data_IF_684923908048
#
_entry.id   IF_684923908048
#
_cell.length_a   1.000
_cell.length_b   1.000
_cell.length_c   1.000
_cell.angle_alpha   90.00
_cell.angle_beta   90.00
_cell.angle_gamma   90.00
#
_symmetry.space_group_name_H-M   'P 1'
#
loop_
_entity.id
_entity.type
_entity.pdbx_description
1 polymer ?
#
# COMPACT_ATOMS: atom_id res chain seq x y z
N UNK A 1 5.82 9.70 22.36
CA UNK A 1 5.58 10.74 21.66
C UNK A 1 3.52 10.49 21.18
N UNK A 2 3.96 8.93 20.56
CA UNK A 2 2.21 8.88 19.60
C UNK A 2 1.75 8.92 20.83
N UNK A 3 1.98 7.78 21.72
CA UNK A 3 1.29 7.78 22.92
C UNK A 3 0.90 8.73 23.77
N UNK A 4 1.38 9.71 23.73
CA UNK A 4 1.10 11.27 24.36
C UNK A 4 -0.40 11.63 23.86
N UNK A 5 0.48 11.87 22.81
CA UNK A 5 -0.52 12.77 21.57
C UNK A 5 -2.05 12.14 21.57
N UNK A 6 -1.70 11.01 20.83
CA UNK A 6 -3.28 9.94 20.77
C UNK A 6 -3.77 8.73 22.13
N UNK A 7 -3.11 8.61 23.11
CA UNK A 7 -3.68 7.67 23.47
C UNK A 7 -3.05 6.06 23.58
N UNK A 8 -2.75 6.07 22.50
CA UNK A 8 -2.97 4.69 21.82
C UNK A 8 -1.15 4.56 21.37
N UNK A 9 -0.92 3.39 21.51
CA UNK A 9 0.65 3.56 20.64
C UNK A 9 0.60 2.50 19.35
N UNK A 10 1.07 2.89 17.76
CA UNK A 10 0.78 2.29 16.91
C UNK A 10 1.21 1.10 16.36
N UNK A 11 0.82 0.30 16.24
CA UNK A 11 1.26 -1.10 15.83
C UNK A 11 1.21 -1.50 14.38
N UNK A 12 1.25 -0.60 13.44
CA UNK A 12 1.54 -1.00 12.24
C UNK A 12 2.18 0.22 11.60
N UNK A 13 3.51 0.28 10.84
CA UNK A 13 4.12 1.22 10.19
C UNK A 13 4.14 1.53 9.13
N UNK A 14 4.10 2.60 8.44
CA UNK A 14 4.20 2.85 6.85
C UNK A 14 5.37 3.76 6.66
N UNK A 15 6.53 3.19 5.86
CA UNK A 15 7.79 3.92 5.68
C UNK A 15 6.96 5.53 4.35
N UNK A 16 7.53 6.07 4.32
CA UNK A 16 7.60 7.25 3.58
C UNK A 16 7.72 6.45 1.68
N UNK A 17 6.87 6.67 0.75
CA UNK A 17 7.26 5.61 -0.60
C UNK A 17 6.50 4.40 -0.58
N UNK A 18 6.43 4.17 0.57
CA UNK A 18 6.09 2.66 0.99
C UNK A 18 7.14 1.57 0.40
N UNK A 19 9.14 2.52 0.61
CA UNK A 19 9.73 1.77 0.68
C UNK A 19 9.99 0.52 1.81
N UNK A 20 10.09 -0.47 1.36
CA UNK A 20 10.70 -1.78 2.44
C UNK A 20 11.78 -2.55 1.55
N UNK A 21 12.17 -3.42 2.51
CA UNK A 21 13.17 -4.48 2.13
C UNK A 21 12.91 -5.21 3.61
N UNK A 22 13.62 -6.17 3.29
CA UNK A 22 13.32 -7.61 4.44
C UNK A 22 14.45 -7.00 5.77
N UNK A 23 15.63 -6.41 5.37
CA UNK A 23 16.42 -5.50 6.59
C UNK A 23 15.75 -4.64 7.42
N UNK A 24 15.18 -3.64 6.37
CA UNK A 24 14.09 -2.11 7.18
C UNK A 24 12.47 -3.15 8.04
N UNK A 25 12.72 -4.14 7.21
CA UNK A 25 11.10 -4.94 8.18
C UNK A 25 12.11 -5.70 9.05
N UNK A 26 13.01 -6.02 9.39
CA UNK A 26 13.51 -6.49 10.65
C UNK A 26 13.89 -5.37 11.72
N UNK A 27 14.54 -4.29 11.17
CA UNK A 27 14.46 -3.35 12.29
C UNK A 27 13.04 -2.59 12.89
N UNK A 28 12.10 -2.59 11.44
CA UNK A 28 10.75 -2.23 12.50
C UNK A 28 9.88 -3.43 13.33
N UNK A 29 10.33 -4.93 13.39
CA UNK A 29 9.80 -5.55 14.21
C UNK A 29 11.26 -5.25 15.06
N UNK A 30 11.94 -4.63 14.91
CA UNK A 30 13.23 -4.74 16.81
C UNK A 30 12.01 -3.63 17.26
N UNK A 31 11.81 -2.73 16.77
CA UNK A 31 11.28 -1.39 17.23
C UNK A 31 9.57 -2.19 17.99
N UNK A 32 9.39 -3.05 17.70
CA UNK A 32 8.65 -3.65 18.57
C UNK A 32 6.83 -3.61 17.54
N UNK A 33 7.35 -2.84 16.19
CA UNK A 33 5.78 -2.98 15.33
C UNK A 33 5.22 -4.46 15.28
N UNK A 34 3.92 -4.78 14.79
CA UNK A 34 3.15 -6.36 14.33
C UNK A 34 3.25 -6.02 12.68
N UNK A 35 3.44 -5.20 12.56
CA UNK A 35 2.45 -5.26 10.50
C UNK A 35 3.31 -4.01 10.03
N UNK A 36 3.41 -4.03 8.84
CA UNK A 36 3.96 -2.81 7.83
C UNK A 36 2.95 -2.72 6.51
N UNK A 37 2.83 -1.28 6.36
CA UNK A 37 2.20 -0.98 4.72
C UNK A 37 3.57 -1.33 3.14
N UNK A 38 3.55 -2.09 3.10
CA UNK A 38 4.09 -2.16 1.81
C UNK A 38 3.50 -2.00 0.54
N UNK A 39 4.19 -1.77 -0.60
CA UNK A 39 3.41 -2.00 -2.13
C UNK A 39 3.31 -3.42 -2.51
N UNK A 40 2.67 -3.72 -3.45
CA UNK A 40 2.55 -4.98 -4.06
C UNK A 40 2.90 -4.98 -5.02
N UNK A 41 4.67 -4.86 -5.08
CA UNK A 41 5.54 -5.09 -6.56
C UNK A 41 5.05 -6.39 -7.25
N UNK A 42 4.81 -6.41 -8.58
CA UNK A 42 4.67 -7.61 -9.30
C UNK A 42 6.12 -8.39 -9.39
N UNK A 43 7.27 -7.57 -9.52
CA UNK A 43 8.55 -8.90 -9.18
C UNK A 43 8.41 -9.22 -8.04
N UNK A 44 8.41 -8.97 -6.96
CA UNK A 44 8.24 -9.36 -5.85
C UNK A 44 7.24 -10.67 -5.69
N UNK A 45 6.14 -10.07 -6.04
CA UNK A 45 5.29 -11.59 -5.62
C UNK A 45 5.01 -12.10 -7.12
N UNK A 46 5.64 -11.94 -7.86
CA UNK A 46 5.59 -13.13 -9.11
C UNK A 46 4.13 -13.66 -9.53
N UNK A 47 3.70 -15.17 -8.79
CA UNK A 47 2.34 -15.53 -9.02
C UNK A 47 1.95 -15.07 -7.80
N UNK A 48 2.35 -14.48 -6.77
CA UNK A 48 1.10 -14.68 -5.63
C UNK A 48 0.26 -13.00 -5.94
N UNK A 49 -0.66 -13.20 -4.95
CA UNK A 49 -1.67 -12.49 -4.96
C UNK A 49 -1.37 -11.36 -3.51
N UNK A 50 -1.25 -9.76 -4.04
CA UNK A 50 -1.37 -9.13 -2.68
C UNK A 50 -2.71 -8.66 -1.96
N UNK A 51 -3.48 -10.12 -2.02
CA UNK A 51 -4.73 -10.22 -1.47
C UNK A 51 -4.58 -10.82 0.07
N UNK A 52 -3.27 -10.96 0.36
CA UNK A 52 -3.17 -12.35 1.65
C UNK A 52 -1.73 -11.47 2.44
N UNK A 53 -2.32 -11.53 3.81
CA UNK A 53 -1.39 -11.23 4.98
C UNK A 53 -0.08 -12.37 4.70
N UNK A 54 1.21 -11.30 4.04
CA UNK A 54 2.70 -11.91 4.33
C UNK A 54 3.47 -11.73 5.55
N UNK A 55 4.91 -12.36 6.03
CA UNK A 55 5.13 -11.75 6.80
C UNK A 55 7.06 -11.55 6.26
N UNK A 56 7.15 -10.83 7.13
CA UNK A 56 9.20 -10.53 6.76
C UNK A 56 9.47 -11.52 6.77
N UNK A 57 10.33 -11.90 5.56
CA UNK A 57 11.70 -12.90 5.63
C UNK A 57 12.83 -13.25 6.39
N UNK A 58 12.92 -12.16 7.03
CA UNK A 58 14.16 -12.01 7.91
C UNK A 58 13.55 -12.30 9.56
N UNK A 59 11.97 -11.69 9.68
CA UNK A 59 11.40 -11.58 10.94
C UNK A 59 9.57 -11.84 10.74
N UNK A 60 9.28 -13.20 11.35
CA UNK A 60 8.13 -13.61 11.07
C UNK A 60 6.94 -13.14 11.76
N UNK A 61 7.45 -12.50 12.71
CA UNK A 61 6.72 -11.53 13.92
C UNK A 61 6.24 -10.32 13.07
N UNK A 62 6.41 -9.88 12.23
CA UNK A 62 6.24 -8.80 11.33
C UNK A 62 5.40 -9.10 10.04
N UNK A 63 4.23 -8.46 10.26
CA UNK A 63 3.20 -9.24 8.87
C UNK A 63 3.22 -7.72 7.99
N UNK A 64 3.29 -7.87 6.98
CA UNK A 64 3.04 -7.47 5.48
C UNK A 64 1.90 -7.25 4.98
N UNK A 65 1.48 -5.90 4.88
CA UNK A 65 0.34 -5.77 4.17
C UNK A 65 0.23 -4.96 2.97
N UNK A 66 0.10 -5.95 1.87
CA UNK A 66 0.90 -5.10 0.28
C UNK A 66 -0.41 -4.49 -0.14
N UNK A 67 0.09 -3.25 -0.76
CA UNK A 67 -0.85 -2.44 -1.54
C UNK A 67 -1.42 -3.41 -3.09
N UNK A 68 -2.96 -3.47 -3.56
CA UNK A 68 -2.94 -3.52 -4.66
C UNK A 68 -2.70 -2.54 -5.10
N UNK A 69 -1.81 -2.31 -6.11
CA UNK A 69 -1.27 -0.75 -6.94
C UNK A 69 -2.52 -0.81 -7.86
N UNK A 70 -2.48 -1.75 -8.67
CA UNK A 70 -3.94 -1.24 -9.46
C UNK A 70 -5.24 -1.07 -9.49
N UNK A 71 -6.20 -1.72 -8.41
CA UNK A 71 -7.23 -0.69 -7.68
C UNK A 71 -6.88 0.61 -6.92
N UNK A 72 -5.48 0.86 -6.25
CA UNK A 72 -4.94 2.12 -5.95
C UNK A 72 -5.09 3.17 -6.89
N UNK A 73 -4.44 2.68 -8.09
CA UNK A 73 -3.99 3.85 -9.30
C UNK A 73 -5.08 3.96 -9.98
N UNK A 74 -6.03 3.09 -9.79
CA UNK A 74 -7.80 3.40 -10.62
C UNK A 74 -8.24 4.55 -9.92
N UNK A 75 -7.91 4.96 -8.52
CA UNK A 75 -8.80 5.78 -7.83
C UNK A 75 -7.71 7.08 -7.62
N UNK A 76 -6.63 6.91 -7.42
CA UNK A 76 -5.82 8.07 -7.29
C UNK A 76 -5.22 8.40 -8.38
N UNK A 77 -4.97 7.83 -9.95
CA UNK A 77 -4.47 8.44 -10.87
C UNK A 77 -5.43 8.28 -12.40
N UNK A 78 -6.58 7.25 -12.18
CA UNK A 78 -6.74 6.97 -13.58
C UNK A 78 -8.54 7.85 -13.07
N UNK A 79 -8.95 7.94 -11.91
CA UNK A 79 -10.21 8.56 -11.88
C UNK A 79 -11.30 9.45 -12.82
N UNK A 80 -9.89 10.21 -13.04
CA UNK A 80 -10.97 11.42 -13.60
C UNK A 80 -10.02 11.43 -15.41
N UNK A 81 -9.86 10.82 -15.76
CA UNK A 81 -9.45 10.39 -17.18
C UNK A 81 -10.17 10.38 -18.26
N UNK A 82 -10.88 10.61 -18.45
CA UNK A 82 -12.03 10.24 -19.72
C UNK A 82 -11.79 9.23 -20.82
N UNK A 83 -10.42 9.00 -21.06
CA UNK A 83 -9.72 8.40 -22.34
C UNK A 83 -9.53 6.91 -21.63
N UNK A 84 -9.68 6.93 -20.18
CA UNK A 84 -9.11 5.34 -19.60
C UNK A 84 -10.93 4.71 -19.31
N UNK A 85 -10.47 3.15 -20.42
CA UNK A 85 -11.43 2.62 -20.78
C UNK A 85 -12.50 2.10 -20.04
N UNK A 86 -12.23 2.00 -18.58
CA UNK A 86 -13.15 2.36 -17.48
C UNK A 86 -14.23 3.28 -16.99
N UNK A 87 -13.60 4.51 -17.54
CA UNK A 87 -14.44 5.76 -17.34
C UNK A 87 -15.52 6.33 -17.93
N UNK A 88 -16.51 6.13 -17.13
CA UNK A 88 -16.52 6.81 -15.39
C UNK A 88 -16.26 5.71 -14.65
N UNK A 89 -15.63 5.65 -13.37
CA UNK A 89 -15.47 4.49 -12.57
C UNK A 89 -16.79 5.08 -11.30
N UNK A 90 -17.85 4.49 -11.03
CA UNK A 90 -18.43 4.26 -10.18
C UNK A 90 -18.23 3.22 -9.24
N UNK A 91 -19.04 3.69 -7.98
CA UNK A 91 -18.14 2.46 -6.61
C UNK A 91 -18.99 1.26 -6.74
N UNK A 92 -20.50 1.07 -7.09
CA UNK A 92 -21.14 -0.02 -7.48
C UNK A 92 -20.03 -1.16 -8.65
N UNK A 93 -19.69 -0.44 -9.90
CA UNK A 93 -18.23 -1.08 -10.40
C UNK A 93 -17.25 -1.54 -9.68
N UNK A 94 -16.78 -0.79 -8.94
CA UNK A 94 -15.35 -0.76 -8.10
C UNK A 94 -15.60 -1.82 -7.19
N UNK A 95 -16.85 -1.74 -6.43
CA UNK A 95 -17.02 -2.95 -5.54
C UNK A 95 -17.20 -4.08 -6.23
N UNK A 96 -17.95 -4.32 -7.52
CA UNK A 96 -17.84 -5.32 -8.17
C UNK A 96 -16.95 -6.12 -8.91
N UNK A 97 -15.66 -5.43 -8.97
CA UNK A 97 -14.27 -6.06 -9.16
C UNK A 97 -13.86 -6.69 -8.02
N UNK A 98 -14.25 -6.00 -6.79
CA UNK A 98 -13.74 -6.39 -5.28
C UNK A 98 -13.78 -8.10 -5.22
N UNK A 99 -15.57 -7.53 -5.20
CA UNK A 99 -16.70 -9.08 -5.04
C UNK A 99 -16.24 -9.89 -6.38
N UNK A 100 -15.45 -10.01 -7.25
CA UNK A 100 -15.40 -10.59 -8.13
C UNK A 100 -13.78 -11.26 -7.65
N UNK A 101 -13.12 -11.35 -7.18
CA UNK A 101 -11.82 -12.09 -6.22
C UNK A 101 -12.39 -13.51 -5.74
N UNK A 102 -11.19 -14.02 -5.83
CA UNK A 102 -11.50 -15.15 -4.77
C UNK A 102 -11.82 -15.22 -3.52
N UNK A 103 -12.44 -16.43 -2.99
CA UNK A 103 -13.07 -15.57 -1.95
C UNK A 103 -12.61 -16.35 -0.37
N UNK A 104 -11.42 -17.15 -0.67
CA UNK A 104 -10.00 -17.48 -0.07
C UNK A 104 -9.09 -16.31 0.00
N UNK A 105 -9.31 -15.16 -0.61
CA UNK A 105 -8.27 -13.70 -0.27
C UNK A 105 -8.93 -13.32 0.93
N UNK A 106 -7.77 -12.71 1.65
CA UNK A 106 -8.47 -12.61 2.92
C UNK A 106 -8.32 -10.74 3.29
N UNK A 107 -7.50 -10.46 2.37
CA UNK A 107 -7.94 -8.30 2.52
C UNK A 107 -7.60 -7.93 0.91
N UNK A 108 -7.44 -6.79 0.62
CA UNK A 108 -7.33 -6.40 -0.10
C UNK A 108 -6.79 -4.34 0.52
N UNK A 109 -5.90 -4.15 0.09
CA UNK A 109 -5.16 -2.78 0.80
C UNK A 109 -5.42 -1.70 -0.56
N UNK A 110 -6.33 -0.68 0.11
CA UNK A 110 -6.19 0.07 -1.31
C UNK A 110 -5.31 1.32 -0.35
N UNK A 111 -4.25 2.17 -1.02
CA UNK A 111 -2.87 3.01 -0.33
C UNK A 111 -2.96 4.13 -1.19
N UNK A 112 -3.43 4.96 -0.94
CA UNK A 112 -3.68 6.70 -2.00
C UNK A 112 -2.83 7.44 -1.15
N UNK A 113 -2.56 8.84 -1.42
CA UNK A 113 -2.00 10.15 -1.36
C UNK A 113 -3.24 11.09 -0.62
N UNK A 114 -3.59 11.14 0.24
CA UNK A 114 -4.56 12.15 0.41
C UNK A 114 -4.53 13.31 -0.04
N UNK A 115 -3.42 13.93 -0.92
CA UNK A 115 -3.17 14.62 -1.97
C UNK A 115 -4.10 14.61 -3.38
N UNK A 116 -3.93 13.23 -3.87
CA UNK A 116 -4.84 12.93 -4.59
C UNK A 116 -6.32 13.76 -4.97
N UNK A 117 -6.75 13.84 -3.57
CA UNK A 117 -7.74 13.92 -3.65
C UNK A 117 -8.03 15.81 -3.84
N UNK A 118 -8.35 16.35 -4.87
CA UNK A 118 -8.73 17.43 -5.15
C UNK A 118 -6.82 18.07 -6.01
N UNK A 119 -6.13 17.46 -5.39
CA UNK A 119 -4.92 17.75 -6.69
C UNK A 119 -4.52 16.66 -7.83
N UNK A 120 -4.72 15.38 -8.05
CA UNK A 120 -4.34 14.91 -9.17
C UNK A 120 -5.89 14.41 -9.69
N UNK A 121 -6.97 14.19 -8.53
CA UNK A 121 -8.16 13.87 -8.67
C UNK A 121 -8.76 15.44 -8.23
N UNK A 122 -9.31 16.17 -9.37
CA UNK A 122 -10.57 17.33 -9.40
C UNK A 122 -11.78 16.98 -8.55
N UNK A 123 -11.68 18.09 -7.81
CA UNK A 123 -13.12 17.80 -6.73
C UNK A 123 -14.35 17.72 -7.88
N UNK A 124 -14.37 18.32 -9.36
CA UNK A 124 -15.32 18.34 -10.23
C UNK A 124 -15.08 17.10 -11.15
N UNK A 125 -14.58 16.26 -10.50
CA UNK A 125 -14.41 14.58 -10.88
C UNK A 125 -15.52 14.08 -10.13
N UNK A 126 -16.14 14.29 -9.13
CA UNK A 126 -17.42 13.65 -7.79
C UNK A 126 -16.20 12.43 -7.33
N UNK A 127 -14.71 12.30 -7.07
CA UNK A 127 -14.54 11.68 -6.41
C UNK A 127 -14.87 11.41 -5.36
N UNK A 128 -15.25 12.31 -4.36
CA UNK A 128 -15.79 12.79 -2.76
C UNK A 128 -17.25 12.16 -2.86
N UNK A 129 -17.83 11.76 -3.77
CA UNK A 129 -19.31 10.87 -4.04
C UNK A 129 -19.17 9.59 -4.31
N UNK A 130 -17.86 9.49 -4.61
CA UNK A 130 -17.62 7.89 -4.84
C UNK A 130 -16.88 6.97 -4.13
N UNK A 131 -16.14 8.15 -3.02
CA UNK A 131 -15.69 7.58 -1.40
C UNK A 131 -16.82 7.33 -0.74
N UNK A 132 -17.84 8.51 -1.27
CA UNK A 132 -18.90 8.51 0.42
C UNK A 132 -19.47 7.29 -0.24
N UNK A 133 -20.20 6.86 -1.57
CA UNK A 133 -20.92 5.67 -2.12
C UNK A 133 -19.98 4.11 -1.05
N UNK A 134 -18.71 4.00 -1.65
CA UNK A 134 -17.70 3.00 -1.79
C UNK A 134 -18.29 2.08 -0.25
N UNK A 135 -18.78 2.81 0.80
CA UNK A 135 -19.59 1.82 2.27
C UNK A 135 -20.26 1.26 1.86
N UNK A 136 -21.24 1.79 1.31
CA UNK A 136 -22.76 1.41 1.05
C UNK A 136 -22.68 0.45 -0.19
N UNK A 137 -22.07 0.46 -0.98
CA UNK A 137 -21.66 -0.61 -1.87
C UNK A 137 -21.15 -1.95 -1.42
N UNK A 138 -20.25 -1.80 -0.59
CA UNK A 138 -19.27 -2.79 0.01
C UNK A 138 -20.35 -3.62 1.25
N UNK A 139 -20.96 -2.67 1.59
CA UNK A 139 -21.97 -3.61 2.46
C UNK A 139 -22.95 -4.24 2.01
N UNK A 140 -23.27 -3.71 0.99
CA UNK A 140 -24.49 -5.00 0.02
C UNK A 140 -23.86 -6.17 -1.00
N UNK A 141 -22.24 -5.65 -0.59
CA UNK A 141 -21.98 -7.32 -0.92
C UNK A 141 -21.31 -7.91 -0.26
N UNK A 142 -21.49 -7.66 1.63
CA UNK A 142 -21.07 -8.33 2.87
C UNK A 142 -19.47 -7.75 3.08
N UNK A 143 -18.96 -7.06 2.16
CA UNK A 143 -17.69 -6.84 2.34
C UNK A 143 -17.30 -5.98 3.50
N UNK A 144 -16.61 -5.90 4.37
CA UNK A 144 -16.20 -5.32 5.70
C UNK A 144 -15.16 -4.40 5.46
N UNK A 145 -15.05 -2.92 6.26
CA UNK A 145 -13.28 -2.07 6.24
C UNK A 145 -13.29 -2.69 7.33
N UNK A 146 -11.48 -2.46 7.79
CA UNK A 146 -10.79 -2.98 8.80
C UNK A 146 -9.74 -2.09 9.29
N UNK A 147 -9.11 -1.69 10.51
CA UNK A 147 -8.14 -0.92 10.36
C UNK A 147 -6.65 -1.97 9.63
N UNK A 148 -5.59 -1.59 9.83
CA UNK A 148 -4.68 -2.51 9.63
C UNK A 148 -4.12 -3.28 10.62
N UNK A 149 -4.49 -2.46 12.11
CA UNK A 149 -4.72 -2.63 13.28
C UNK A 149 -5.13 -4.26 13.78
N UNK A 150 -6.63 -4.05 13.60
CA UNK A 150 -7.36 -5.34 12.72
C UNK A 150 -6.49 -6.50 12.45
N UNK A 151 -6.05 -6.27 10.77
CA UNK A 151 -5.79 -7.01 10.24
C UNK A 151 -4.54 -7.90 11.12
N UNK A 152 -3.67 -7.19 11.51
CA UNK A 152 -2.59 -7.96 11.89
C UNK A 152 -2.81 -8.65 12.92
N UNK A 153 -3.56 -8.16 13.54
CA UNK A 153 -4.15 -9.14 14.71
C UNK A 153 -5.30 -10.23 14.70
N UNK A 154 -6.12 -10.17 13.97
CA UNK A 154 -6.93 -10.91 13.53
C UNK A 154 -6.30 -12.30 12.52
N UNK A 155 -5.58 -11.74 11.22
CA UNK A 155 -5.77 -13.08 10.42
C UNK A 155 -3.66 -13.55 10.70
N UNK A 156 -3.79 -14.64 10.30
CA UNK A 156 -2.58 -15.66 10.29
C UNK A 156 -2.04 -14.50 8.51
N UNK A 157 -0.69 -15.00 8.68
CA UNK A 157 0.13 -14.45 7.38
C UNK A 157 0.33 -16.16 6.72
N UNK A 158 -0.23 -16.31 5.69
CA UNK A 158 0.08 -17.19 4.35
C UNK A 158 1.55 -17.84 4.23
N UNK A 159 2.03 -16.78 4.34
CA UNK A 159 3.36 -17.46 3.54
C UNK A 159 4.81 -16.67 3.97
N UNK A 160 6.13 -16.35 3.81
CA UNK A 160 7.30 -15.33 4.50
C UNK A 160 7.38 -14.57 2.47
N UNK A 161 7.48 -13.64 2.99
CA UNK A 161 7.85 -12.83 1.57
C UNK A 161 9.03 -12.35 1.28
N UNK A 162 9.92 -12.65 0.56
CA UNK A 162 11.26 -12.41 0.32
C UNK A 162 11.71 -11.15 -0.82
N UNK A 163 12.40 -9.86 0.12
CA UNK A 163 12.56 -8.61 -0.58
C UNK A 163 13.95 -8.41 -0.46
N UNK A 164 14.93 -9.08 -1.37
CA UNK A 164 16.43 -8.79 -0.84
C UNK A 164 16.71 -7.12 -1.04
N UNK A 165 15.94 -6.43 -1.98
CA UNK A 165 16.15 -5.41 -2.97
C UNK A 165 14.85 -4.33 -2.76
N UNK A 166 15.47 -3.15 -2.35
CA UNK A 166 14.29 -2.24 -2.13
C UNK A 166 13.00 -1.95 -2.96
N UNK A 167 11.63 -2.15 -2.58
CA UNK A 167 10.36 -1.74 -3.52
C UNK A 167 9.93 -0.76 -2.96
N UNK A 168 9.18 0.41 -3.71
CA UNK A 168 8.70 1.49 -3.59
C UNK A 168 7.23 1.68 -4.51
N UNK A 169 6.36 2.43 -3.97
CA UNK A 169 5.21 2.70 -5.16
C UNK A 169 5.18 3.78 -5.77
N UNK A 170 6.48 4.65 -5.85
CA UNK A 170 6.77 6.35 -6.69
C UNK A 170 6.58 5.86 -8.32
N UNK A 171 7.10 5.15 -8.65
CA UNK A 171 7.22 4.61 -10.23
C UNK A 171 6.55 3.07 -10.96
N UNK A 172 7.08 3.04 -12.15
CA UNK A 172 5.79 1.83 -12.70
C UNK A 172 6.92 0.60 -12.45
N UNK A 173 8.24 0.64 -12.20
CA UNK A 173 9.21 -0.04 -12.09
C UNK A 173 9.27 -0.84 -10.31
N UNK A 174 8.20 -0.19 -9.49
CA UNK A 174 7.91 0.01 -7.85
C UNK A 174 9.54 -0.83 -7.03
N UNK A 175 10.30 0.05 -7.74
CA UNK A 175 11.71 -0.28 -6.44
C UNK A 175 11.93 1.38 -6.57
N UNK A 176 13.38 1.77 -6.36
CA UNK A 176 13.98 2.69 -5.96
C UNK A 176 14.66 3.47 -6.83
N UNK A 177 14.93 2.96 -8.59
CA UNK A 177 15.40 3.26 -9.41
C UNK A 177 15.43 4.84 -9.99
N UNK A 178 13.59 5.21 -9.21
CA UNK A 178 13.53 7.18 -9.75
C UNK A 178 14.45 7.82 -8.76
N UNK A 179 15.21 7.23 -8.09
CA UNK A 179 16.06 8.11 -6.92
C UNK A 179 17.75 7.52 -7.24
N UNK A 180 18.01 5.97 -7.41
CA UNK A 180 19.20 5.82 -7.37
C UNK A 180 19.72 5.01 -8.63
N UNK A 181 18.99 4.90 -9.57
CA UNK A 181 18.85 4.40 -10.85
C UNK A 181 20.28 4.23 -11.71
N UNK A 182 20.77 5.67 -11.88
CA UNK A 182 22.34 5.88 -12.30
C UNK A 182 23.49 6.44 -11.47
N UNK A 183 24.06 6.11 -12.25
CA UNK A 183 25.35 6.99 -11.56
C UNK A 183 25.65 8.50 -10.52
N UNK A 184 25.02 9.32 -11.68
CA UNK A 184 24.60 10.80 -10.81
C UNK A 184 24.01 10.75 -9.65
N UNK A 185 22.71 9.94 -9.13
CA UNK A 185 21.67 10.02 -8.36
C UNK A 185 22.77 9.27 -7.31
N UNK A 186 23.06 8.50 -7.88
CA UNK A 186 24.17 7.39 -6.66
C UNK A 186 24.91 8.31 -5.75
N UNK A 187 26.18 8.91 -6.34
CA UNK A 187 26.90 10.04 -6.49
C UNK A 187 26.21 11.45 -5.65
N UNK A 188 24.94 11.72 -6.02
CA UNK A 188 24.31 12.74 -5.49
C UNK A 188 24.11 12.66 -3.72
N UNK A 189 23.75 11.44 -4.03
CA UNK A 189 23.03 10.71 -2.34
C UNK A 189 24.42 10.20 -1.28
N UNK A 190 25.06 9.87 -1.92
CA UNK A 190 26.38 9.48 -1.03
C UNK A 190 26.98 11.00 -0.80
N UNK A 191 27.01 12.17 -1.85
CA UNK A 191 27.53 13.53 -1.18
C UNK A 191 26.73 14.14 -0.28
N UNK A 192 25.21 13.58 -0.07
CA UNK A 192 24.38 14.53 1.25
C UNK A 192 24.81 13.76 2.09
N UNK A 193 25.03 12.72 2.44
CA UNK A 193 25.46 12.12 3.36
C UNK A 193 26.85 12.20 4.14
N UNK A 194 27.83 12.53 3.42
CA UNK A 194 29.07 13.07 3.70
C UNK A 194 28.92 14.49 4.21
N UNK A 195 28.29 15.45 3.53
CA UNK A 195 28.12 16.95 4.48
C UNK A 195 27.20 17.15 5.79
N UNK A 196 26.26 15.58 5.82
CA UNK A 196 25.45 15.70 6.73
C UNK A 196 26.03 14.97 8.22
N UNK A 197 27.21 14.87 7.95
CA UNK A 197 28.46 14.18 8.92
C UNK A 197 28.92 15.51 9.51
#
# INVERSE_FOLDING_TARGET
KMKQMFGKAPKVFRNSSLIYNDEIGAMVASMGFKGMLTEGAKHVLGWKSPHYVYHCNMNPNLKLLLRDFKLSDDISLRFSNSEWNEYPLFADKYISWIDAFPQEEQVINIFMELCSLGMSQPLSSNILEFLKALPYCAKEKGITFSTPTEIVTKLKSVSQLDVPYPMSWVDEERDTSCWLGNVMQREAFNKLYSVAE
#
